data_IF_521891870460
#
_entry.id   IF_521891870460
#
_cell.length_a   1.000
_cell.length_b   1.000
_cell.length_c   1.000
_cell.angle_alpha   90.00
_cell.angle_beta   90.00
_cell.angle_gamma   90.00
#
_symmetry.space_group_name_H-M   'P 1'
#
loop_
_entity.id
_entity.type
_entity.pdbx_description
1 polymer ?
#
# COMPACT_ATOMS: atom_id res chain seq x y z
N UNK A 1 -9.71 -19.86 8.94
CA UNK A 1 -9.73 -18.66 10.01
C UNK A 1 -8.19 -17.40 9.63
N UNK A 2 -9.62 -16.52 9.42
CA UNK A 2 -8.44 -15.31 8.96
C UNK A 2 -8.77 -14.01 10.21
N UNK A 3 -7.89 -12.97 10.19
CA UNK A 3 -7.87 -11.83 10.85
C UNK A 3 -7.78 -10.66 10.45
N UNK A 4 -9.10 -10.07 9.90
CA UNK A 4 -8.77 -8.74 9.46
C UNK A 4 -8.18 -7.78 9.68
N UNK A 5 -7.53 -6.43 9.46
CA UNK A 5 -6.65 -5.21 10.09
C UNK A 5 -7.20 -4.14 9.13
N UNK A 6 -7.83 -3.53 9.75
CA UNK A 6 -8.13 -2.31 9.50
C UNK A 6 -7.20 -1.77 9.26
N UNK A 7 -6.33 -0.97 8.01
CA UNK A 7 -5.56 0.36 8.12
C UNK A 7 -5.82 1.25 9.19
N UNK A 8 -6.96 2.07 8.75
CA UNK A 8 -7.52 3.03 9.18
C UNK A 8 -7.29 3.18 11.00
N UNK A 9 -7.99 2.20 11.54
CA UNK A 9 -8.50 1.55 12.78
C UNK A 9 -6.52 1.50 13.18
N UNK A 10 -5.89 0.54 12.64
CA UNK A 10 -4.59 0.30 13.12
C UNK A 10 -3.15 1.41 13.30
N UNK A 11 -3.88 2.63 12.61
CA UNK A 11 -3.33 4.38 12.36
C UNK A 11 -3.69 4.46 13.93
N UNK A 12 -5.32 4.30 14.30
CA UNK A 12 -5.77 5.66 14.75
C UNK A 12 -5.21 4.78 16.06
N UNK A 13 -5.79 3.28 15.82
CA UNK A 13 -5.18 2.79 17.66
C UNK A 13 -3.72 2.96 18.56
N UNK A 14 -2.87 3.30 17.34
CA UNK A 14 -1.66 3.72 17.26
C UNK A 14 -0.03 2.37 17.58
N UNK A 15 -1.20 1.28 16.71
CA UNK A 15 -0.48 0.26 16.60
C UNK A 15 0.53 -0.10 15.52
N UNK A 16 0.91 0.92 15.02
CA UNK A 16 1.94 1.63 13.85
C UNK A 16 3.15 2.47 14.04
N UNK A 17 3.02 3.13 15.75
CA UNK A 17 3.56 4.14 16.24
C UNK A 17 4.74 3.95 16.15
N UNK A 18 5.14 2.73 16.69
CA UNK A 18 7.10 2.67 16.68
C UNK A 18 7.37 2.60 15.39
N UNK A 19 6.93 2.15 14.12
CA UNK A 19 7.51 1.56 12.89
C UNK A 19 7.26 3.22 12.46
N UNK A 20 6.28 4.00 12.35
CA UNK A 20 6.20 5.82 12.06
C UNK A 20 7.61 6.39 12.66
N UNK A 21 7.49 6.54 14.01
CA UNK A 21 9.08 7.24 14.32
C UNK A 21 10.18 6.35 13.68
N UNK A 22 10.39 5.13 13.60
CA UNK A 22 11.15 4.69 12.98
C UNK A 22 11.45 4.61 11.48
N UNK A 23 10.46 5.03 10.96
CA UNK A 23 10.42 5.48 9.61
C UNK A 23 11.12 7.11 9.54
N UNK A 24 10.66 7.62 10.69
CA UNK A 24 10.92 9.25 10.53
C UNK A 24 12.17 9.12 10.84
N UNK A 25 12.85 8.08 11.84
CA UNK A 25 14.42 8.19 12.12
C UNK A 25 15.20 7.71 10.69
N UNK A 26 14.51 7.22 9.93
CA UNK A 26 15.14 6.41 8.44
C UNK A 26 14.72 7.57 7.53
N UNK A 27 14.37 8.62 7.60
CA UNK A 27 13.47 9.41 6.63
C UNK A 27 14.26 9.81 5.20
N UNK A 28 15.76 10.10 5.73
CA UNK A 28 16.81 10.13 4.30
C UNK A 28 17.42 8.96 3.55
N UNK A 29 17.29 7.63 4.26
CA UNK A 29 18.02 6.52 3.80
C UNK A 29 16.26 5.77 2.65
N UNK A 30 15.16 5.76 3.53
CA UNK A 30 13.82 5.82 2.60
C UNK A 30 14.14 6.66 1.27
N UNK A 31 13.89 8.27 1.03
CA UNK A 31 14.08 9.09 0.61
C UNK A 31 15.04 8.61 -0.77
N UNK A 32 16.34 7.84 -0.47
CA UNK A 32 17.22 7.59 -1.12
C UNK A 32 17.19 6.44 -2.37
N UNK A 33 16.02 5.77 -1.69
CA UNK A 33 15.66 4.58 -2.26
C UNK A 33 14.17 4.93 -3.38
N UNK A 34 13.69 5.51 -2.60
CA UNK A 34 12.12 5.97 -3.20
C UNK A 34 12.36 7.47 -4.20
N UNK A 35 13.23 8.07 -4.29
CA UNK A 35 13.16 9.31 -5.12
C UNK A 35 13.47 9.00 -6.85
N UNK A 36 14.64 8.53 -6.88
CA UNK A 36 15.29 7.35 -8.07
C UNK A 36 13.74 6.89 -8.88
N UNK A 37 13.42 6.90 -8.41
CA UNK A 37 12.05 6.18 -9.04
C UNK A 37 10.97 6.91 -9.68
N UNK A 38 11.12 8.34 -9.08
CA UNK A 38 10.14 9.17 -9.34
C UNK A 38 10.78 10.18 -10.21
N UNK A 39 9.39 10.58 -11.44
CA UNK A 39 9.54 12.09 -11.86
C UNK A 39 10.11 12.84 -11.57
N UNK A 40 10.67 14.12 -11.93
CA UNK A 40 11.48 15.09 -11.59
C UNK A 40 10.83 15.95 -10.11
N UNK A 41 9.32 16.75 -11.07
CA UNK A 41 8.33 17.63 -10.67
C UNK A 41 8.48 16.50 -9.35
N UNK A 42 7.42 15.73 -9.05
CA UNK A 42 7.51 14.33 -7.84
C UNK A 42 8.58 14.60 -7.04
N UNK A 43 9.79 14.43 -7.19
CA UNK A 43 10.99 14.45 -6.67
C UNK A 43 10.72 15.73 -5.71
N UNK A 44 10.69 16.69 -5.84
CA UNK A 44 10.38 18.17 -5.54
C UNK A 44 9.75 18.08 -3.92
N UNK A 45 8.72 17.44 -4.62
CA UNK A 45 7.65 17.23 -3.64
C UNK A 45 7.48 16.40 -2.45
N UNK A 46 8.05 15.12 -2.56
CA UNK A 46 7.78 13.93 -2.11
C UNK A 46 8.23 13.83 -0.65
N UNK A 47 7.55 13.46 0.21
CA UNK A 47 7.65 12.55 1.21
C UNK A 47 6.90 11.75 1.93
N UNK A 48 7.41 10.81 2.38
CA UNK A 48 7.17 9.41 2.99
C UNK A 48 5.62 9.39 4.07
N UNK A 49 5.65 11.11 4.46
CA UNK A 49 4.37 11.14 5.48
C UNK A 49 3.60 12.20 4.74
N UNK A 50 2.24 11.74 4.55
CA UNK A 50 1.34 12.73 4.28
C UNK A 50 0.08 12.84 5.97
N UNK A 51 0.47 14.16 6.04
CA UNK A 51 -0.38 14.58 7.29
C UNK A 51 -1.72 14.44 7.38
N UNK A 52 -2.25 14.44 8.15
CA UNK A 52 -3.73 14.70 7.80
C UNK A 52 -4.20 15.97 8.53
N UNK A 53 -5.61 16.36 7.72
CA UNK A 53 -6.03 17.69 8.17
C UNK A 53 -6.45 17.54 9.55
N UNK A 54 -6.53 17.87 10.74
CA UNK A 54 -7.13 17.71 12.05
C UNK A 54 -8.91 18.25 11.61
N UNK A 55 -8.85 18.91 10.98
CA UNK A 55 -10.25 19.55 10.76
C UNK A 55 -11.18 19.11 10.12
N UNK A 56 -10.85 18.45 8.69
CA UNK A 56 -11.64 17.55 7.66
C UNK A 56 -11.19 16.04 7.74
N UNK A 57 -10.31 15.55 8.25
CA UNK A 57 -9.85 13.70 8.52
C UNK A 57 -9.16 13.78 6.94
N UNK A 58 -8.78 14.82 6.22
CA UNK A 58 -8.22 14.28 4.69
C UNK A 58 -6.57 14.10 4.64
N UNK A 59 -6.29 13.31 4.12
CA UNK A 59 -4.96 12.83 3.63
C UNK A 59 -4.48 14.02 3.16
N UNK A 60 -3.35 14.85 3.25
CA UNK A 60 -3.05 16.06 2.79
C UNK A 60 -2.06 15.63 1.85
N UNK A 61 -1.99 16.11 0.67
CA UNK A 61 -0.15 15.85 -0.08
C UNK A 61 0.32 17.44 -0.37
N UNK A 62 1.01 17.25 0.66
CA UNK A 62 1.67 18.89 0.81
C UNK A 62 3.02 18.75 1.13
N UNK A 63 3.78 19.97 0.69
CA UNK A 63 5.10 20.09 1.04
C UNK A 63 5.80 19.98 2.50
N UNK A 64 6.26 18.69 3.03
CA UNK A 64 7.06 18.74 4.14
C UNK A 64 8.41 19.88 4.51
N UNK A 65 8.61 20.64 5.12
CA UNK A 65 9.29 21.69 5.29
C UNK A 65 10.35 21.09 6.15
N UNK A 66 10.01 20.39 7.29
CA UNK A 66 11.05 20.66 8.15
C UNK A 66 10.63 19.17 8.97
N UNK A 67 11.51 17.91 9.48
CA UNK A 67 11.32 16.69 10.10
C UNK A 67 12.20 17.01 11.54
N UNK A 68 11.53 16.56 12.61
CA UNK A 68 12.21 16.84 13.76
C UNK A 68 12.08 15.13 14.53
N UNK A 69 12.79 14.73 14.63
CA UNK A 69 13.62 13.45 14.69
C UNK A 69 13.16 13.10 16.37
N UNK A 70 13.49 14.26 16.98
CA UNK A 70 13.33 13.86 18.27
C UNK A 70 12.39 13.79 19.06
N UNK A 71 11.87 14.39 18.25
CA UNK A 71 9.92 15.19 18.81
C UNK A 71 9.13 14.14 18.37
N UNK A 72 9.63 13.39 17.37
CA UNK A 72 8.29 12.08 16.62
C UNK A 72 7.47 13.13 15.38
N UNK A 73 8.01 14.38 14.92
CA UNK A 73 6.97 15.62 14.93
C UNK A 73 7.46 15.86 13.19
N UNK A 74 6.56 16.60 12.78
CA UNK A 74 7.05 16.74 11.08
C UNK A 74 6.27 18.17 10.68
N UNK A 75 7.02 19.82 9.90
CA UNK A 75 6.28 20.47 9.86
C UNK A 75 6.10 20.59 8.05
N UNK A 76 5.24 20.98 8.12
CA UNK A 76 3.76 20.93 6.27
C UNK A 76 3.27 22.62 6.21
N UNK A 77 3.55 22.80 5.22
CA UNK A 77 2.68 23.89 4.52
C UNK A 77 1.48 23.52 4.01
N UNK A 78 0.82 24.29 4.63
CA UNK A 78 -0.52 23.97 4.36
C UNK A 78 -1.28 25.22 3.83
N UNK A 79 -0.96 25.98 2.51
CA UNK A 79 -1.93 26.80 1.83
C UNK A 79 -0.31 27.91 2.45
N UNK A 80 -0.93 29.14 2.96
CA UNK A 80 0.30 30.24 3.54
C UNK A 80 0.49 30.09 5.25
N UNK A 81 -0.21 28.43 5.50
CA UNK A 81 0.22 28.63 7.00
C UNK A 81 0.91 27.04 7.22
N UNK A 82 2.44 27.53 8.02
CA UNK A 82 3.24 26.77 8.67
C UNK A 82 2.14 25.41 9.72
N UNK A 83 2.05 24.12 9.68
CA UNK A 83 1.31 23.26 10.51
C UNK A 83 2.42 22.21 11.04
N UNK A 84 2.32 22.08 12.03
CA UNK A 84 3.00 21.03 13.31
C UNK A 84 2.37 20.01 13.18
N UNK A 85 2.57 18.79 13.18
CA UNK A 85 1.95 17.49 13.43
C UNK A 85 2.58 16.64 14.27
N UNK A 86 2.05 15.55 14.90
CA UNK A 86 3.07 14.16 15.67
C UNK A 86 2.71 13.51 13.86
N UNK A 87 3.69 12.68 14.15
CA UNK A 87 3.64 11.29 12.81
C UNK A 87 2.97 10.12 13.34
N UNK A 88 2.47 10.38 14.63
CA UNK A 88 1.48 8.57 15.58
C UNK A 88 0.12 9.12 15.48
N UNK A 89 -0.54 8.36 15.85
CA UNK A 89 -1.37 8.05 16.67
C UNK A 89 -2.85 8.52 15.56
N UNK A 90 -2.45 7.90 14.07
CA UNK A 90 -3.47 8.70 12.83
C UNK A 90 -3.82 9.96 12.45
N UNK A 91 -2.30 10.61 12.74
CA UNK A 91 -2.08 11.96 12.52
C UNK A 91 -1.66 12.16 11.17
N UNK A 92 -0.48 11.22 11.00
CA UNK A 92 -0.13 10.83 9.69
C UNK A 92 -0.19 9.89 8.92
N UNK A 93 -0.23 9.87 7.86
CA UNK A 93 -0.42 8.03 6.76
C UNK A 93 1.06 8.57 6.22
N UNK A 94 1.64 7.15 5.50
CA UNK A 94 2.30 6.98 4.83
C UNK A 94 2.52 6.94 3.27
N UNK A 95 3.32 7.74 2.50
CA UNK A 95 3.39 7.00 0.96
C UNK A 95 2.81 5.27 0.41
N UNK A 96 2.17 4.93 -0.15
CA UNK A 96 2.15 3.90 -0.46
C UNK A 96 3.43 2.69 -0.30
N UNK A 97 3.95 3.19 -0.73
CA UNK A 97 5.22 1.74 -0.82
C UNK A 97 5.85 1.78 0.01
N UNK A 98 6.32 3.00 1.24
CA UNK A 98 6.54 3.54 2.46
C UNK A 98 5.67 2.45 3.60
N UNK A 99 4.56 2.88 3.50
CA UNK A 99 3.35 2.31 3.89
C UNK A 99 3.36 0.50 4.12
N UNK A 100 3.54 -0.15 2.72
CA UNK A 100 3.41 -1.57 2.72
C UNK A 100 4.57 -2.11 3.19
N UNK A 101 5.85 -1.60 3.40
CA UNK A 101 7.21 -2.07 4.18
C UNK A 101 6.99 -1.63 5.25
N UNK A 102 6.28 -0.58 5.84
CA UNK A 102 5.75 -0.71 7.47
C UNK A 102 4.88 -1.60 7.53
N UNK A 103 3.96 -2.01 7.14
CA UNK A 103 2.79 -3.40 7.51
C UNK A 103 4.00 -4.42 7.38
N UNK A 104 4.41 -4.89 6.61
CA UNK A 104 5.20 -5.97 6.31
C UNK A 104 5.86 -6.28 7.85
N UNK A 105 6.94 -4.88 8.19
CA UNK A 105 7.54 -4.79 9.66
C UNK A 105 6.76 -5.22 10.57
N UNK A 106 5.43 -4.31 10.65
CA UNK A 106 5.10 -3.93 11.87
C UNK A 106 3.77 -5.21 12.15
N UNK A 107 3.48 -6.04 11.02
CA UNK A 107 2.55 -7.39 11.35
C UNK A 107 3.84 -9.10 10.99
N UNK A 108 4.73 -8.27 11.17
CA UNK A 108 5.94 -9.98 10.88
C UNK A 108 5.10 -10.55 9.79
N UNK A 109 5.13 -10.02 8.19
CA UNK A 109 4.61 -10.79 7.25
C UNK A 109 5.15 -11.59 6.61
N UNK A 110 5.20 -12.97 6.60
CA UNK A 110 6.23 -14.20 5.92
C UNK A 110 5.89 -13.89 4.49
N UNK A 111 4.66 -13.92 4.11
CA UNK A 111 4.11 -14.19 3.02
C UNK A 111 3.27 -13.12 2.19
N UNK A 112 3.21 -12.63 1.27
CA UNK A 112 2.50 -11.74 0.87
C UNK A 112 2.07 -11.93 -0.64
N UNK A 113 0.99 -11.82 -1.54
CA UNK A 113 0.66 -11.93 -2.93
C UNK A 113 -0.06 -10.92 -3.16
N UNK A 114 0.39 -10.45 -4.51
CA UNK A 114 0.12 -9.45 -5.20
C UNK A 114 0.05 -9.74 -6.88
N UNK A 115 -0.71 -8.41 -7.78
CA UNK A 115 -1.06 -8.52 -9.21
C UNK A 115 0.81 -8.58 -10.22
N UNK A 116 1.08 -8.40 -10.65
CA UNK A 116 2.43 -8.76 -11.16
C UNK A 116 2.27 -6.96 -11.46
N UNK A 117 0.98 -6.05 -11.49
CA UNK A 117 1.61 -4.56 -11.89
C UNK A 117 2.10 -4.08 -10.73
N UNK A 118 2.15 -4.82 -9.62
CA UNK A 118 2.62 -4.34 -7.89
C UNK A 118 4.31 -4.89 -8.07
N UNK A 119 4.85 -5.84 -8.75
CA UNK A 119 5.85 -6.37 -8.32
C UNK A 119 7.37 -5.03 -8.34
N UNK A 120 7.32 -3.70 -9.31
CA UNK A 120 8.23 -2.83 -9.01
C UNK A 120 7.67 -1.96 -7.45
N UNK A 121 6.76 -1.79 -7.45
CA UNK A 121 6.61 -1.45 -6.12
C UNK A 121 6.41 -2.40 -4.97
N UNK A 122 6.64 -3.91 -5.10
CA UNK A 122 7.11 -4.68 -4.02
C UNK A 122 8.69 -4.56 -3.67
N UNK A 123 9.34 -4.36 -5.23
CA UNK A 123 10.65 -4.43 -4.90
C UNK A 123 11.39 -3.14 -4.15
N UNK A 124 10.91 -2.06 -3.90
CA UNK A 124 11.13 -0.75 -3.73
C UNK A 124 10.53 -1.10 -2.49
N UNK A 125 9.49 -1.60 -1.59
CA UNK A 125 8.83 -1.96 -0.46
C UNK A 125 10.02 -2.96 0.28
N UNK A 126 10.78 -3.95 -0.19
CA UNK A 126 11.40 -4.49 0.65
C UNK A 126 12.41 -4.11 0.98
N UNK A 127 13.35 -3.32 -0.20
CA UNK A 127 14.14 -2.43 0.00
C UNK A 127 14.17 -1.58 1.27
N UNK A 128 12.62 -0.77 1.77
CA UNK A 128 12.22 -0.20 2.64
C UNK A 128 12.30 -1.37 3.97
N UNK A 129 11.49 -1.94 4.08
CA UNK A 129 11.42 -2.66 4.94
C UNK A 129 13.04 -3.55 5.73
N UNK A 130 13.61 -3.56 5.05
CA UNK A 130 15.16 -3.88 4.88
C UNK A 130 15.62 -2.99 5.66
N UNK A 131 15.75 -1.61 5.51
CA UNK A 131 16.23 -0.53 6.20
C UNK A 131 15.36 -0.16 7.41
N UNK A 132 14.08 -0.81 7.50
CA UNK A 132 13.62 -1.17 8.72
C UNK A 132 14.19 -2.01 9.80
N UNK A 133 14.85 -2.46 9.16
CA UNK A 133 15.68 -3.70 9.94
C UNK A 133 15.04 -5.15 10.12
N UNK A 134 14.15 -5.46 9.20
CA UNK A 134 13.03 -6.60 8.97
C UNK A 134 13.53 -7.70 7.51
N UNK A 135 13.50 -8.50 7.33
CA UNK A 135 13.33 -9.14 6.25
C UNK A 135 11.98 -8.60 5.42
N UNK A 136 12.20 -8.54 4.28
CA UNK A 136 10.63 -8.62 3.44
C UNK A 136 10.04 -9.66 3.39
N UNK A 137 8.56 -9.75 3.08
CA UNK A 137 7.77 -11.65 2.71
C UNK A 137 8.58 -11.82 1.85
N UNK A 138 8.49 -13.02 1.82
CA UNK A 138 8.17 -14.14 0.23
C UNK A 138 7.25 -13.60 -0.53
N UNK A 139 7.55 -13.07 -1.74
CA UNK A 139 6.33 -12.47 -2.34
C UNK A 139 5.97 -13.47 -3.60
N UNK A 140 4.46 -13.51 -4.20
CA UNK A 140 4.12 -14.41 -5.07
C UNK A 140 3.23 -13.55 -5.68
N UNK A 141 4.05 -13.06 -7.02
CA UNK A 141 3.30 -12.34 -8.31
C UNK A 141 2.31 -13.48 -9.20
N UNK A 142 0.86 -13.05 -9.71
CA UNK A 142 -0.11 -13.54 -10.51
C UNK A 142 -0.24 -12.87 -11.29
N UNK A 143 -0.66 -13.28 -12.61
CA UNK A 143 -1.24 -12.42 -13.76
C UNK A 143 -2.44 -12.16 -13.41
N UNK A 144 -2.90 -11.14 -14.54
CA UNK A 144 -3.82 -10.18 -14.43
C UNK A 144 -5.03 -11.45 -15.24
N UNK A 145 -6.62 -10.73 -14.33
CA UNK A 145 -7.34 -11.10 -15.27
C UNK A 145 -8.16 -10.43 -16.19
N UNK A 146 -8.59 -10.92 -17.16
CA UNK A 146 -8.93 -10.49 -18.66
C UNK A 146 -10.60 -10.29 -18.80
N UNK A 147 -11.29 -9.76 -19.34
CA UNK A 147 -12.67 -9.98 -19.94
C UNK A 147 -12.61 -10.80 -21.06
N UNK A 148 -13.46 -11.14 -21.31
CA UNK A 148 -14.17 -11.78 -23.04
C UNK A 148 -13.35 -11.31 -24.01
N UNK A 149 -12.62 -9.61 -24.31
CA UNK A 149 -12.05 -9.79 -25.37
C UNK A 149 -10.74 -9.51 -24.91
N UNK A 150 -10.12 -9.80 -23.83
CA UNK A 150 -9.14 -9.91 -24.00
C UNK A 150 -8.52 -8.91 -23.12
N UNK A 151 -9.20 -7.43 -22.35
CA UNK A 151 -8.76 -6.67 -21.75
C UNK A 151 -8.48 -6.68 -20.42
N UNK A 152 -7.95 -6.13 -19.80
CA UNK A 152 -8.03 -5.66 -18.39
C UNK A 152 -8.63 -5.42 -17.37
N UNK A 153 -9.50 -6.34 -16.97
CA UNK A 153 -10.64 -6.18 -15.96
C UNK A 153 -10.57 -4.77 -14.78
N UNK A 154 -10.96 -3.99 -14.49
CA UNK A 154 -10.94 -3.49 -13.89
C UNK A 154 -12.48 -2.80 -13.38
N UNK A 155 -12.11 -1.81 -11.92
CA UNK A 155 -13.40 -1.61 -11.37
C UNK A 155 -14.16 -0.55 -11.78
N UNK A 156 -13.60 0.63 -12.47
CA UNK A 156 -13.80 1.56 -13.15
C UNK A 156 -14.76 1.26 -14.43
N UNK A 157 -14.58 -0.05 -15.48
CA UNK A 157 -15.07 -0.18 -16.75
C UNK A 157 -16.36 -1.43 -16.05
N UNK A 158 -16.41 -1.88 -15.02
CA UNK A 158 -17.23 -2.81 -14.57
C UNK A 158 -17.03 -4.36 -15.23
N UNK A 159 -16.36 -4.15 -15.71
CA UNK A 159 -15.85 -5.50 -17.00
C UNK A 159 -15.52 -6.88 -15.86
N UNK A 160 -15.86 -6.78 -14.89
CA UNK A 160 -15.13 -8.53 -14.03
C UNK A 160 -16.78 -8.42 -12.72
N UNK A 161 -16.58 -10.23 -12.87
CA UNK A 161 -17.59 -10.96 -12.00
C UNK A 161 -16.78 -10.81 -11.02
N UNK A 162 -17.72 -10.20 -9.54
CA UNK A 162 -17.36 -9.91 -8.11
C UNK A 162 -17.61 -11.49 -7.78
N UNK A 163 -16.77 -11.44 -6.57
CA UNK A 163 -17.04 -13.34 -5.76
C UNK A 163 -18.29 -13.36 -5.57
N UNK A 164 -19.10 -12.49 -5.19
CA UNK A 164 -20.29 -12.50 -4.48
C UNK A 164 -21.53 -12.81 -5.57
N UNK A 165 -21.16 -12.41 -6.97
CA UNK A 165 -21.65 -13.07 -8.28
C UNK A 165 -20.67 -15.05 -8.34
N UNK A 166 -19.93 -14.79 -8.54
CA UNK A 166 -19.07 -16.00 -8.66
C UNK A 166 -20.22 -17.08 -7.85
N UNK A 167 -19.94 -17.02 -6.05
CA UNK A 167 -20.81 -17.54 -5.19
C UNK A 167 -21.99 -17.62 -5.14
N UNK A 168 -22.97 -17.18 -6.48
CA UNK A 168 -23.96 -17.26 -6.41
C UNK A 168 -24.61 -18.48 -7.25
N UNK A 169 -23.40 -18.94 -8.11
CA UNK A 169 -23.90 -20.05 -9.16
C UNK A 169 -23.08 -20.99 -9.44
N UNK A 170 -21.40 -21.05 -8.48
CA UNK A 170 -20.11 -22.22 -7.98
C UNK A 170 -19.40 -22.33 -6.86
N UNK A 171 -19.03 -23.18 -6.23
CA UNK A 171 -18.44 -22.90 -4.96
C UNK A 171 -17.29 -22.30 -4.48
N UNK A 172 -16.93 -21.85 -3.23
CA UNK A 172 -15.92 -21.79 -3.03
C UNK A 172 -14.33 -22.35 -3.37
N UNK A 173 -14.62 -23.62 -3.55
CA UNK A 173 -13.71 -24.68 -3.96
C UNK A 173 -13.13 -24.32 -5.54
N UNK A 174 -14.16 -24.25 -6.23
CA UNK A 174 -14.36 -23.79 -7.66
C UNK A 174 -13.29 -22.48 -7.69
N UNK A 175 -13.70 -21.47 -7.28
CA UNK A 175 -12.97 -20.17 -7.25
C UNK A 175 -11.39 -19.97 -7.00
N UNK A 176 -10.99 -21.21 -6.12
CA UNK A 176 -9.79 -21.58 -5.89
C UNK A 176 -9.23 -22.30 -6.61
N UNK A 177 -9.39 -23.13 -7.08
CA UNK A 177 -9.39 -23.46 -8.08
C UNK A 177 -8.78 -23.22 -9.73
N UNK A 178 -9.58 -22.24 -9.94
CA UNK A 178 -9.67 -21.02 -10.54
C UNK A 178 -8.86 -20.49 -10.54
N UNK A 179 -8.43 -19.65 -9.39
CA UNK A 179 -7.63 -18.68 -9.22
C UNK A 179 -5.93 -19.09 -9.14
N UNK A 180 -6.00 -20.78 -8.18
CA UNK A 180 -4.43 -21.45 -8.26
C UNK A 180 -4.15 -21.86 -9.91
N UNK A 181 -5.00 -22.96 -10.36
CA UNK A 181 -4.27 -23.09 -11.50
C UNK A 181 -3.43 -22.09 -12.65
N UNK A 182 -2.49 -22.34 -12.43
CA UNK A 182 -1.57 -21.79 -13.54
C UNK A 182 -1.60 -20.29 -13.21
N UNK A 183 -1.21 -19.84 -11.78
CA UNK A 183 -1.31 -18.56 -11.44
C UNK A 183 -0.50 -17.13 -12.16
N UNK A 184 0.23 -17.87 -12.89
CA UNK A 184 1.34 -17.47 -13.88
C UNK A 184 1.03 -17.03 -15.08
N UNK A 185 -0.31 -17.42 -15.27
CA UNK A 185 -0.60 -17.38 -16.72
C UNK A 185 -1.99 -16.12 -16.52
N UNK A 186 -2.52 -15.29 -17.73
CA UNK A 186 -3.35 -14.30 -17.26
C UNK A 186 -4.66 -15.26 -17.93
N UNK A 187 -5.71 -15.06 -17.17
CA UNK A 187 -6.56 -15.79 -17.29
C UNK A 187 -8.08 -14.43 -17.31
N UNK A 188 -9.13 -15.27 -18.36
CA UNK A 188 -10.17 -14.56 -18.78
C UNK A 188 -11.30 -14.89 -17.74
N UNK A 189 -12.00 -13.58 -17.48
CA UNK A 189 -12.83 -13.89 -16.01
C UNK A 189 -13.99 -13.30 -16.84
N UNK A 190 -14.86 -13.91 -17.21
CA UNK A 190 -16.61 -13.46 -17.98
C UNK A 190 -17.81 -14.28 -18.03
N UNK A 191 -19.06 -13.79 -17.72
CA UNK A 191 -20.17 -14.69 -17.30
C UNK A 191 -20.39 -16.03 -18.13
N UNK A 192 -20.44 -15.57 -18.95
CA UNK A 192 -20.17 -16.84 -20.60
C UNK A 192 -19.77 -18.04 -20.08
N UNK A 193 -18.68 -18.10 -19.19
CA UNK A 193 -18.07 -19.19 -18.93
C UNK A 193 -18.65 -20.32 -17.42
N UNK A 194 -19.61 -19.50 -17.13
CA UNK A 194 -20.94 -20.20 -15.90
C UNK A 194 -21.65 -20.86 -16.73
N UNK A 195 -22.23 -21.86 -16.73
CA UNK A 195 -23.25 -22.67 -17.82
C UNK A 195 -24.62 -22.27 -17.20
#
# INVERSE_FOLDING_TARGET
NYTFKSSTDTYKKGLFNDALLLVLEKYEQINNIVLPTLGKERQKTYSPFLPICPETGQVLEVPIIEIKKKEGKIIYQNGDKKMETEVTNGKCKLQWKVDWAMRWYSFNVDYEMYGKDLIESAIISSKICQTLGKKSPNGFAYEMFLDEKGEKISKSKGNGITIGQWLKYASPESLSLYMYQNPKRAKKLYADVVP
#
